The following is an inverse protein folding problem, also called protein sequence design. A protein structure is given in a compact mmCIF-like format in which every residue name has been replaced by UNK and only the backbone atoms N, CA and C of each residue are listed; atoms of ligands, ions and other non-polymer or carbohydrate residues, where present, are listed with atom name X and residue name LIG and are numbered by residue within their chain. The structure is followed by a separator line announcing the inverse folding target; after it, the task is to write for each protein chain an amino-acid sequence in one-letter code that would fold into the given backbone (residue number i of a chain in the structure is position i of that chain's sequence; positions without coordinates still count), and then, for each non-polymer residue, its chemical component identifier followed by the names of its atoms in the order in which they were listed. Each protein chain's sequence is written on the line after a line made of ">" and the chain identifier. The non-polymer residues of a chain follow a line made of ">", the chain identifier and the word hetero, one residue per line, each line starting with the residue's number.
data_IF_803946847974
#
_entry.id   IF_803946847974
#
_cell.length_a   1.000
_cell.length_b   1.000
_cell.length_c   1.000
_cell.angle_alpha   90.00
_cell.angle_beta   90.00
_cell.angle_gamma   90.00
#
_symmetry.space_group_name_H-M   'P 1'
#
loop_
_entity.id
_entity.type
_entity.pdbx_description
1 polymer ?
#
# COMPACT_ATOMS: atom_id res chain seq x y z
N UNK A 1 2.80 17.77 5.62
CA UNK A 1 2.53 17.13 5.74
C UNK A 1 1.95 17.09 5.91
N UNK A 2 2.51 16.83 5.60
CA UNK A 2 1.66 16.28 5.86
C UNK A 2 1.13 16.20 6.08
N UNK A 3 1.22 16.24 5.83
CA UNK A 3 -0.09 15.76 6.17
C UNK A 3 -0.15 15.89 6.38
N UNK A 4 0.07 16.23 6.27
CA UNK A 4 -0.67 15.69 7.00
C UNK A 4 -0.20 15.75 7.42
N UNK A 5 0.22 15.80 7.43
CA UNK A 5 0.19 15.90 7.81
C UNK A 5 0.25 16.19 8.98
N UNK A 6 0.74 16.51 8.63
CA UNK A 6 -0.35 15.77 8.99
C UNK A 6 -0.18 16.39 9.51
N UNK A 7 -0.41 16.42 9.52
CA UNK A 7 -0.79 16.08 10.80
C UNK A 7 -0.87 16.47 10.87
N UNK A 8 -0.69 16.85 10.86
CA UNK A 8 -0.74 16.45 11.17
C UNK A 8 -1.04 16.06 11.87
N UNK A 9 -0.26 16.26 11.86
CA UNK A 9 -0.54 15.15 12.21
C UNK A 9 -1.44 15.59 12.88
N UNK A 10 -0.69 14.89 12.79
CA UNK A 10 -1.32 14.72 13.22
C UNK A 10 -1.66 14.36 13.74
N UNK A 11 -2.67 14.73 14.81
CA UNK A 11 -2.69 14.54 14.85
C UNK A 11 -3.10 14.55 15.54
N UNK A 12 -2.48 13.78 15.34
CA UNK A 12 -2.60 13.45 15.61
C UNK A 12 -2.70 12.81 15.93
N UNK A 13 -2.55 12.13 16.12
CA UNK A 13 -2.41 11.31 16.57
C UNK A 13 -3.33 10.67 16.83
N UNK A 14 -4.11 11.22 17.50
CA UNK A 14 -4.72 10.60 17.60
C UNK A 14 -5.36 10.43 17.26
N UNK A 15 -5.11 10.10 17.41
CA UNK A 15 -5.25 9.75 17.32
C UNK A 15 -4.86 9.19 16.77
N UNK A 16 -4.55 8.95 16.79
CA UNK A 16 -4.20 8.69 16.20
C UNK A 16 -3.60 7.78 15.29
N UNK A 17 -3.62 7.26 15.62
CA UNK A 17 -3.40 6.05 14.47
C UNK A 17 -4.68 5.82 13.79
N UNK A 18 -5.32 5.51 13.89
CA UNK A 18 -6.52 4.50 13.28
C UNK A 18 -6.81 5.40 12.27
N UNK A 19 -6.57 7.00 12.33
CA UNK A 19 -6.53 7.66 11.52
C UNK A 19 -5.74 7.54 10.32
N UNK A 20 -4.93 7.52 10.28
CA UNK A 20 -4.11 7.10 9.41
C UNK A 20 -4.59 6.92 8.25
N UNK A 21 -5.34 5.92 8.30
CA UNK A 21 -5.95 5.02 6.60
C UNK A 21 -7.32 5.87 6.17
N UNK A 22 -7.58 6.73 7.18
CA UNK A 22 -8.79 8.06 6.89
C UNK A 22 -8.69 8.96 7.12
N UNK A 23 -7.46 9.27 6.65
CA UNK A 23 -7.02 10.48 6.44
C UNK A 23 -6.83 10.75 4.65
N UNK A 24 -6.60 10.30 4.09
CA UNK A 24 -6.46 10.18 2.69
C UNK A 24 -7.71 9.03 1.86
N UNK A 25 -8.51 9.61 2.14
CA UNK A 25 -9.91 9.17 1.38
C UNK A 25 -9.57 8.92 -0.48
N UNK A 26 -9.70 7.59 -0.62
CA UNK A 26 -9.51 7.15 -1.70
C UNK A 26 -8.21 6.87 -2.09
N UNK A 27 -7.39 7.08 -1.35
CA UNK A 27 -5.57 6.20 -1.55
C UNK A 27 -6.07 5.05 -1.60
N UNK A 28 -6.74 3.74 -1.06
CA UNK A 28 -6.69 2.85 -0.80
C UNK A 28 -7.80 2.36 -2.53
N UNK A 29 -8.52 2.63 -2.95
CA UNK A 29 -8.64 2.57 -4.44
C UNK A 29 -7.96 3.02 -5.41
N UNK A 30 -7.02 4.34 -5.34
CA UNK A 30 -5.80 4.31 -5.85
C UNK A 30 -4.98 3.21 -5.55
N UNK A 31 -4.46 3.25 -4.35
CA UNK A 31 -3.23 1.83 -4.44
C UNK A 31 -3.65 0.41 -5.12
N UNK A 32 -5.30 0.05 -4.98
CA UNK A 32 -5.51 -0.77 -5.85
C UNK A 32 -5.78 -0.80 -7.26
N UNK A 33 -6.24 0.17 -7.96
CA UNK A 33 -5.56 0.57 -9.29
C UNK A 33 -4.30 0.11 -10.13
N UNK A 34 -3.68 0.74 -8.92
CA UNK A 34 -2.18 0.94 -9.69
C UNK A 34 -2.01 -0.74 -9.25
N UNK A 35 -2.42 -1.40 -8.33
CA UNK A 35 -1.92 -2.65 -7.86
C UNK A 35 -2.37 -3.91 -9.37
N UNK A 36 -3.80 -3.21 -9.66
CA UNK A 36 -4.30 -3.78 -10.79
C UNK A 36 -3.62 -3.74 -12.28
N UNK A 37 -3.33 -2.55 -12.29
CA UNK A 37 -2.30 -2.20 -13.80
C UNK A 37 -0.68 -2.52 -13.63
N UNK A 38 -0.47 -3.09 -12.83
CA UNK A 38 0.50 -3.12 -12.17
C UNK A 38 0.74 -4.67 -12.75
N UNK A 39 -0.18 -5.42 -12.44
CA UNK A 39 -0.56 -7.18 -12.62
C UNK A 39 -1.06 -7.58 -13.60
N UNK A 40 -1.31 -6.15 -14.46
CA UNK A 40 -1.72 -6.26 -16.10
C UNK A 40 -0.84 -6.47 -17.15
N UNK A 41 0.35 -6.01 -16.19
CA UNK A 41 1.81 -5.68 -16.99
C UNK A 41 2.53 -6.50 -16.53
N UNK A 42 2.62 -7.06 -15.46
CA UNK A 42 3.95 -7.93 -15.54
C UNK A 42 3.37 -9.50 -15.02
N UNK A 43 1.97 -9.60 -14.94
CA UNK A 43 1.17 -10.64 -14.19
C UNK A 43 1.42 -10.64 -12.83
N UNK A 44 2.16 -10.52 -12.01
CA UNK A 44 2.40 -10.56 -10.77
C UNK A 44 2.76 -9.58 -10.17
N UNK A 45 2.40 -9.05 -9.02
CA UNK A 45 2.63 -7.97 -8.12
C UNK A 45 2.62 -7.83 -6.67
N UNK A 46 3.36 -7.39 -6.23
CA UNK A 46 3.94 -7.46 -4.40
C UNK A 46 3.62 -6.24 -3.90
N UNK A 47 3.43 -5.77 -2.78
CA UNK A 47 3.38 -4.61 -1.95
C UNK A 47 4.29 -3.12 -2.36
N UNK A 48 5.84 -3.88 -2.40
CA UNK A 48 6.67 -3.65 -2.89
C UNK A 48 6.47 -2.48 -4.44
N UNK A 49 5.85 -3.77 -5.55
CA UNK A 49 5.74 -2.98 -6.82
C UNK A 49 4.71 -1.67 -6.41
N UNK A 50 3.84 -2.24 -5.75
CA UNK A 50 2.58 -1.29 -5.49
C UNK A 50 3.25 0.46 -4.68
N UNK A 51 4.01 0.10 -3.78
CA UNK A 51 4.96 1.05 -2.91
C UNK A 51 5.64 2.34 -4.12
N UNK A 52 6.08 1.22 -5.39
CA UNK A 52 7.15 2.06 -6.05
C UNK A 52 6.15 2.92 -6.76
N UNK A 53 5.26 2.16 -7.63
CA UNK A 53 4.48 3.23 -8.42
C UNK A 53 3.49 4.14 -7.74
N UNK A 54 3.42 3.80 -6.18
CA UNK A 54 2.78 5.00 -5.66
C UNK A 54 3.50 6.21 -5.64
N UNK A 55 4.72 5.54 -5.31
CA UNK A 55 5.74 7.28 -5.67
C UNK A 55 6.01 8.00 -6.43
N UNK A 56 5.94 6.94 -7.60
CA UNK A 56 6.39 7.54 -9.22
C UNK A 56 4.44 8.70 -9.23
N UNK A 57 3.52 8.42 -8.33
CA UNK A 57 2.43 8.91 -8.98
C UNK A 57 1.96 10.27 -7.16
N UNK A 58 3.20 10.58 -6.46
CA UNK A 58 3.58 11.09 -5.91
C UNK A 58 2.42 11.24 -4.34
N UNK A 59 2.75 9.71 -4.23
CA UNK A 59 1.64 8.85 -3.30
C UNK A 59 2.79 8.20 -2.62
N UNK A 60 2.37 7.98 -1.10
CA UNK A 60 3.50 6.88 -0.43
C UNK A 60 2.42 5.66 0.33
N UNK A 61 3.16 4.66 0.04
CA UNK A 61 2.18 3.23 0.38
C UNK A 61 2.11 3.64 2.40
N UNK A 62 2.72 4.12 2.93
CA UNK A 62 2.52 4.13 4.33
C UNK A 62 1.70 4.64 4.93
N UNK A 63 0.83 5.38 4.17
CA UNK A 63 -0.16 6.08 4.47
C UNK A 63 -1.76 6.04 4.38
N UNK A 64 -1.64 4.28 3.39
CA UNK A 64 -2.46 3.41 3.77
C UNK A 64 -2.77 2.97 5.07
N UNK A 65 -1.68 2.90 6.21
CA UNK A 65 -1.67 2.69 7.59
C UNK A 65 -2.69 1.10 7.40
N UNK A 66 -3.24 1.05 8.19
CA UNK A 66 -4.16 -0.46 8.11
C UNK A 66 -4.95 -1.11 7.18
N UNK A 67 -5.37 -0.02 6.22
CA UNK A 67 -5.66 -0.24 4.85
C UNK A 67 -4.78 -1.08 4.74
N UNK A 68 -3.59 -1.18 4.26
CA UNK A 68 -2.55 -1.63 3.70
C UNK A 68 -3.09 -3.49 3.30
N UNK A 69 -3.84 -3.52 4.26
CA UNK A 69 -4.11 -5.06 4.23
C UNK A 69 -5.41 -5.17 3.20
N UNK A 70 -6.02 -4.29 2.76
CA UNK A 70 -6.58 -4.99 1.98
C UNK A 70 -6.36 -4.50 0.35
N UNK A 71 -5.08 -3.98 -0.11
CA UNK A 71 -4.96 -3.60 -1.58
C UNK A 71 -5.26 -4.87 -2.03
N UNK A 72 -4.32 -6.19 -1.76
CA UNK A 72 -5.11 -7.48 -2.50
C UNK A 72 -6.03 -8.17 -2.43
N UNK A 73 -7.16 -7.44 -1.11
CA UNK A 73 -8.20 -8.40 -0.80
C UNK A 73 -9.54 -8.90 -1.55
N UNK A 74 -9.73 -8.05 -2.95
CA UNK A 74 -10.64 -8.14 -4.01
C UNK A 74 -9.78 -7.91 -5.12
N UNK A 75 -9.86 -9.07 -6.19
CA UNK A 75 -9.69 -9.15 -7.63
C UNK A 75 -7.84 -9.56 -7.09
N UNK A 76 -7.60 -10.32 -6.42
CA UNK A 76 -6.40 -10.92 -6.53
C UNK A 76 -6.43 -11.85 -5.80
N UNK A 77 -5.80 -13.14 -5.86
CA UNK A 77 -5.64 -14.36 -5.12
C UNK A 77 -3.83 -14.46 -5.03
N UNK A 78 -3.29 -14.95 -3.43
CA UNK A 78 -2.00 -15.24 -3.66
C UNK A 78 -1.18 -16.75 -3.95
N UNK A 79 -0.47 -16.44 -4.87
CA UNK A 79 0.20 -16.99 -5.77
C UNK A 79 0.63 -18.44 -4.69
N UNK A 80 1.07 -17.62 -3.50
CA UNK A 80 1.58 -19.32 -2.57
C UNK A 80 2.70 -19.07 -2.93
N UNK A 81 3.58 -18.55 -3.33
CA UNK A 81 5.16 -17.33 -2.98
C UNK A 81 4.85 -16.76 -1.94
N UNK A 82 6.08 -16.29 -1.75
CA UNK A 82 6.57 -15.26 -1.18
C UNK A 82 8.09 -14.40 -1.72
N UNK A 83 8.16 -13.47 -1.83
CA UNK A 83 9.10 -12.87 -1.58
C UNK A 83 10.23 -11.79 -0.56
N UNK A 84 11.05 -11.50 -0.53
CA UNK A 84 12.04 -10.68 0.49
C UNK A 84 11.16 -9.18 0.25
N UNK A 85 10.86 -8.26 0.98
CA UNK A 85 10.35 -6.83 0.64
C UNK A 85 12.02 -6.05 0.52
N UNK A 86 12.43 -5.08 -0.59
CA UNK A 86 12.83 -4.29 -0.28
C UNK A 86 13.04 -3.09 0.17
N UNK A 87 11.93 -2.62 0.57
CA UNK A 87 11.65 -1.66 1.22
C UNK A 87 12.54 -1.36 2.67
N UNK A 88 12.99 0.04 2.94
CA UNK A 88 14.16 -0.50 4.24
C UNK A 88 12.65 -0.53 5.44
N UNK A 89 11.46 -0.06 5.32
CA UNK A 89 10.58 0.17 6.67
C UNK A 89 10.04 -1.15 6.73
N UNK A 90 10.71 -2.15 5.97
CA UNK A 90 9.68 -3.74 6.28
C UNK A 90 11.11 -4.18 7.09
N UNK A 91 12.29 -3.41 6.76
CA UNK A 91 13.37 -4.67 7.19
C UNK A 91 13.78 -5.98 7.22
N UNK A 92 13.31 -6.29 5.65
CA UNK A 92 13.20 -7.26 5.02
C UNK A 92 12.82 -8.58 5.18
N UNK A 93 11.10 -7.95 6.10
CA UNK A 93 10.29 -8.75 5.78
C UNK A 93 9.38 -9.35 4.49
N UNK A 94 9.17 -10.71 4.80
CA UNK A 94 8.82 -11.94 3.92
C UNK A 94 7.12 -10.72 2.67
N UNK A 95 7.06 -11.07 2.13
CA UNK A 95 5.99 -10.28 1.66
C UNK A 95 5.03 -11.29 0.51
N UNK A 96 4.05 -11.38 0.34
CA UNK A 96 3.31 -12.26 -0.90
C UNK A 96 3.06 -11.46 -2.03
N UNK A 97 3.35 -12.79 -2.90
CA UNK A 97 3.25 -12.47 -4.07
C UNK A 97 1.96 -13.05 -4.18
N UNK A 98 1.09 -11.60 -5.59
CA UNK A 98 -0.26 -12.06 -5.90
C UNK A 98 -0.66 -12.12 -7.51
N UNK A 99 -1.67 -12.42 -7.51
CA UNK A 99 -2.10 -12.04 -8.85
C UNK A 99 -3.43 -11.94 -9.29
N UNK A 100 -4.13 -11.41 -10.72
CA UNK A 100 -5.65 -11.25 -10.53
C UNK A 100 -5.75 -12.49 -10.82
N UNK A 101 -7.11 -12.25 -10.18
CA UNK A 101 -7.78 -13.39 -10.23
C UNK A 101 -8.50 -14.29 -12.12
#
# INVERSE_FOLDING_TARGET
>A
MNIFDYAEAQRRKEVGMHQAAEARPGLLADAQAIAKRVALRWEFVTSDDVAAEMITAGLRYEDLGNAAGSVFRVDFVWTGNVTSSIRPSTHGRMIKVWRLK
#
